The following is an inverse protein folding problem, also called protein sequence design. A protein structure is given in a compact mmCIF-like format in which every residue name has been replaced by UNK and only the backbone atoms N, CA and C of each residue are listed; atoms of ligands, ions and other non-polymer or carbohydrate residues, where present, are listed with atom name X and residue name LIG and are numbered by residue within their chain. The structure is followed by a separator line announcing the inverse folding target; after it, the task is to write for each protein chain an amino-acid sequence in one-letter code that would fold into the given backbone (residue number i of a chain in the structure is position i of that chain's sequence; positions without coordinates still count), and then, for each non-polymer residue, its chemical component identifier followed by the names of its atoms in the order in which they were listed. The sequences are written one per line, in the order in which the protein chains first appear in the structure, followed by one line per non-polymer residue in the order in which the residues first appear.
data_IF_314072018411
#
_entry.id   IF_314072018411
#
_cell.length_a   1.000
_cell.length_b   1.000
_cell.length_c   1.000
_cell.angle_alpha   90.00
_cell.angle_beta   90.00
_cell.angle_gamma   90.00
#
_symmetry.space_group_name_H-M   'P 1'
#
loop_
_entity.id
_entity.type
_entity.pdbx_description
1 polymer ?
#
# COMPACT_ATOMS: atom_id res chain seq x y z
N UNK A 1 -17.51 -29.68 -12.00
CA UNK A 1 -17.84 -28.42 -12.84
C UNK A 1 -17.14 -27.47 -11.37
N UNK A 2 -15.71 -27.31 -11.90
CA UNK A 2 -15.22 -26.90 -10.40
C UNK A 2 -15.04 -25.37 -10.22
N UNK A 3 -15.25 -25.32 -8.67
CA UNK A 3 -14.76 -23.67 -8.58
C UNK A 3 -14.82 -22.43 -9.04
N UNK A 4 -15.09 -22.63 -10.28
CA UNK A 4 -14.36 -21.38 -10.86
C UNK A 4 -15.47 -19.90 -10.26
N UNK A 5 -16.52 -19.61 -9.98
CA UNK A 5 -17.33 -19.02 -9.62
C UNK A 5 -16.45 -17.99 -8.10
N UNK A 6 -16.57 -18.80 -7.30
CA UNK A 6 -15.79 -18.40 -6.02
C UNK A 6 -14.61 -17.49 -6.07
N UNK A 7 -13.69 -18.27 -6.99
CA UNK A 7 -12.17 -17.51 -7.32
C UNK A 7 -12.11 -16.52 -8.07
N UNK A 8 -13.58 -16.17 -9.38
CA UNK A 8 -13.54 -15.08 -9.71
C UNK A 8 -14.57 -13.65 -9.16
N UNK A 9 -14.96 -14.23 -8.14
CA UNK A 9 -15.20 -12.93 -7.30
C UNK A 9 -13.98 -12.30 -6.49
N UNK A 10 -13.70 -13.33 -5.70
CA UNK A 10 -12.09 -12.82 -5.37
C UNK A 10 -11.04 -12.33 -5.83
N UNK A 11 -10.98 -12.43 -7.32
CA UNK A 11 -10.40 -12.10 -8.35
C UNK A 11 -10.56 -10.38 -8.76
N UNK A 12 -12.04 -10.66 -9.53
CA UNK A 12 -12.94 -9.14 -9.30
C UNK A 12 -12.52 -8.60 -7.94
N UNK A 13 -12.99 -8.94 -6.66
CA UNK A 13 -12.84 -8.23 -5.72
C UNK A 13 -11.43 -7.08 -5.77
N UNK A 14 -10.19 -7.69 -5.69
CA UNK A 14 -9.01 -7.57 -5.65
C UNK A 14 -8.74 -6.99 -6.56
N UNK A 15 -8.88 -7.05 -7.95
CA UNK A 15 -8.88 -6.41 -8.85
C UNK A 15 -9.39 -4.46 -8.55
N UNK A 16 -10.97 -4.63 -8.35
CA UNK A 16 -11.12 -3.79 -7.76
C UNK A 16 -10.48 -2.95 -6.33
N UNK A 17 -9.82 -3.37 -5.68
CA UNK A 17 -9.23 -2.77 -4.33
C UNK A 17 -7.84 -2.49 -5.14
N UNK A 18 -7.11 -3.29 -5.97
CA UNK A 18 -5.97 -2.71 -6.96
C UNK A 18 -6.01 -1.61 -7.57
N UNK A 19 -7.16 -1.10 -8.07
CA UNK A 19 -7.46 -0.07 -8.88
C UNK A 19 -7.89 1.20 -8.28
N UNK A 20 -8.42 1.12 -6.99
CA UNK A 20 -8.37 2.24 -5.74
C UNK A 20 -6.64 2.52 -5.32
N UNK A 21 -6.13 1.39 -5.13
CA UNK A 21 -5.05 1.76 -4.54
C UNK A 21 -3.95 2.29 -5.32
N UNK A 22 -3.72 1.49 -6.54
CA UNK A 22 -2.70 1.96 -8.00
C UNK A 22 -2.42 3.48 -8.09
N UNK A 23 -4.18 4.05 -7.58
CA UNK A 23 -3.49 5.77 -8.10
C UNK A 23 -3.04 6.53 -7.25
N UNK A 24 -3.32 6.14 -6.15
CA UNK A 24 -2.81 6.65 -4.50
C UNK A 24 -1.41 6.02 -3.77
N UNK A 25 -0.87 4.93 -4.87
CA UNK A 25 0.85 4.15 -4.41
C UNK A 25 1.52 5.22 -4.64
N UNK A 26 1.66 6.30 -4.70
CA UNK A 26 2.92 7.56 -4.64
C UNK A 26 2.82 8.51 -3.49
N UNK A 27 1.27 8.31 -2.72
CA UNK A 27 1.10 9.44 -1.63
C UNK A 27 1.77 7.96 -0.32
N UNK A 28 1.71 6.74 -0.35
CA UNK A 28 1.91 5.97 0.30
C UNK A 28 3.37 5.62 0.41
N UNK A 29 3.51 5.34 -0.50
CA UNK A 29 5.10 5.25 -0.97
C UNK A 29 6.23 6.66 -0.48
N UNK A 30 5.70 8.35 -0.99
CA UNK A 30 6.42 9.21 -0.05
C UNK A 30 5.53 9.28 1.40
N UNK A 31 4.67 9.10 1.72
CA UNK A 31 4.18 8.91 2.99
C UNK A 31 5.94 7.83 3.89
N UNK A 32 5.66 6.95 3.22
CA UNK A 32 6.63 5.71 4.29
C UNK A 32 8.32 6.12 4.14
N UNK A 33 8.52 6.98 3.28
CA UNK A 33 9.96 7.01 2.85
C UNK A 33 10.11 8.71 3.92
N UNK A 34 9.70 9.37 4.06
CA UNK A 34 9.14 10.69 4.81
C UNK A 34 9.36 9.99 6.11
N UNK A 35 8.50 9.26 6.49
CA UNK A 35 8.45 8.30 7.80
C UNK A 35 10.04 7.25 7.84
N UNK A 36 10.70 7.09 6.76
CA UNK A 36 11.74 6.25 7.62
C UNK A 36 12.92 7.39 7.65
N UNK A 37 12.46 8.50 6.63
CA UNK A 37 13.96 9.41 7.19
C UNK A 37 13.89 10.29 8.55
N UNK A 38 12.58 10.17 9.10
CA UNK A 38 12.27 11.05 10.12
C UNK A 38 11.84 10.15 11.51
N UNK A 39 11.73 9.17 11.47
CA UNK A 39 11.71 8.17 12.31
C UNK A 39 12.92 8.62 13.53
N UNK A 40 13.07 8.20 15.08
CA UNK A 40 13.75 8.03 15.74
C UNK A 40 14.78 7.29 15.15
N UNK A 41 14.68 6.05 14.78
CA UNK A 41 15.61 4.96 14.41
C UNK A 41 15.30 5.26 12.50
N UNK A 42 15.86 6.48 12.37
CA UNK A 42 15.16 6.54 10.59
C UNK A 42 16.99 6.74 9.93
N UNK A 43 16.76 7.00 8.79
CA UNK A 43 17.94 7.15 8.26
C UNK A 43 18.76 8.82 8.56
N UNK A 44 17.21 9.79 8.59
CA UNK A 44 18.03 11.26 9.03
C UNK A 44 17.45 11.70 10.23
N UNK A 45 17.12 11.05 11.55
CA UNK A 45 16.44 10.89 12.62
C UNK A 45 16.23 12.80 12.90
N UNK A 46 14.91 13.12 12.99
CA UNK A 46 14.81 14.74 13.47
C UNK A 46 14.91 14.00 15.14
N UNK A 47 16.18 14.79 15.80
CA UNK A 47 16.40 14.30 17.22
C UNK A 47 15.26 15.73 18.00
N UNK A 48 14.71 16.27 17.24
CA UNK A 48 14.03 17.75 17.90
C UNK A 48 12.71 17.28 17.88
N UNK A 49 11.54 16.60 17.60
CA UNK A 49 10.30 16.60 17.64
C UNK A 49 9.91 15.73 18.88
#
# INVERSE_FOLDING_TARGET
MENKSARAKVQAFGGFLTAMVIPNIGAFIAWGFITALFIPTGWLPNEHF
#
